data_IF_118424628007
#
_entry.id   IF_118424628007
#
_cell.length_a   1.000
_cell.length_b   1.000
_cell.length_c   1.000
_cell.angle_alpha   90.00
_cell.angle_beta   90.00
_cell.angle_gamma   90.00
#
_symmetry.space_group_name_H-M   'P 1'
#
loop_
_entity.id
_entity.type
_entity.pdbx_description
1 polymer ?
#
# COMPACT_ATOMS: atom_id res chain seq x y z
N UNK A 1 -41.23 -130.74 64.53
CA UNK A 1 -40.55 -130.58 63.74
C UNK A 1 -40.94 -129.36 62.61
N UNK A 2 -39.58 -128.52 62.14
CA UNK A 2 -40.18 -128.14 60.86
C UNK A 2 -41.11 -126.85 60.95
N UNK A 3 -40.59 -125.49 60.71
CA UNK A 3 -41.38 -124.68 59.98
C UNK A 3 -42.17 -123.33 61.23
N UNK A 4 -41.75 -122.08 60.95
CA UNK A 4 -41.23 -121.53 59.03
C UNK A 4 -40.86 -120.01 59.88
N UNK A 5 -39.74 -119.91 58.87
CA UNK A 5 -39.53 -118.16 59.14
C UNK A 5 -40.26 -117.00 58.59
N UNK A 6 -40.40 -116.33 58.82
CA UNK A 6 -40.71 -115.12 58.25
C UNK A 6 -40.12 -113.58 58.64
N UNK A 7 -39.26 -113.51 57.86
CA UNK A 7 -38.50 -111.78 58.16
C UNK A 7 -39.19 -111.07 57.05
N UNK A 8 -39.67 -110.26 57.92
CA UNK A 8 -40.18 -108.83 56.63
C UNK A 8 -39.33 -108.26 56.51
N UNK A 9 -38.57 -108.33 55.20
CA UNK A 9 -38.36 -107.10 55.18
C UNK A 9 -38.60 -106.23 54.21
N UNK A 10 -38.77 -104.64 54.50
CA UNK A 10 -39.48 -103.74 54.00
C UNK A 10 -38.84 -103.36 52.37
N UNK A 11 -39.71 -103.38 51.30
CA UNK A 11 -39.90 -103.45 50.26
C UNK A 11 -38.81 -101.55 49.86
N UNK A 12 -37.96 -101.73 49.29
CA UNK A 12 -37.41 -100.29 48.44
C UNK A 12 -38.57 -100.08 47.37
N UNK A 13 -39.53 -99.27 47.80
CA UNK A 13 -40.04 -98.90 46.90
C UNK A 13 -38.79 -97.43 46.45
N UNK A 14 -38.23 -97.84 45.59
CA UNK A 14 -37.44 -96.91 44.68
C UNK A 14 -38.76 -96.32 43.46
N UNK A 15 -39.27 -94.89 44.14
CA UNK A 15 -40.12 -94.26 42.46
C UNK A 15 -38.81 -93.98 41.60
N UNK A 16 -39.07 -94.27 40.00
CA UNK A 16 -38.49 -93.86 39.23
C UNK A 16 -37.93 -92.70 39.16
N UNK A 17 -37.40 -91.60 39.81
CA UNK A 17 -36.38 -90.25 39.39
C UNK A 17 -36.51 -90.18 38.29
N UNK A 18 -36.20 -90.58 37.26
CA UNK A 18 -36.07 -90.25 36.36
C UNK A 18 -37.85 -90.61 35.08
N UNK A 19 -38.95 -91.34 35.93
CA UNK A 19 -39.90 -91.54 35.27
C UNK A 19 -40.18 -89.95 35.51
N UNK A 20 -40.40 -89.40 36.75
CA UNK A 20 -41.01 -88.30 37.47
C UNK A 20 -40.15 -87.15 36.88
N UNK A 21 -39.03 -87.03 36.36
CA UNK A 21 -38.66 -86.01 35.57
C UNK A 21 -38.78 -86.22 34.34
N UNK A 22 -38.74 -87.29 33.66
CA UNK A 22 -39.79 -87.34 32.30
C UNK A 22 -41.21 -86.58 32.30
N UNK A 23 -41.79 -87.20 33.27
CA UNK A 23 -43.21 -86.53 33.52
C UNK A 23 -43.48 -84.84 34.05
N UNK A 24 -42.23 -84.58 34.40
CA UNK A 24 -42.40 -83.27 34.37
C UNK A 24 -41.75 -82.05 33.09
N UNK A 25 -40.21 -82.61 32.86
CA UNK A 25 -40.71 -82.59 31.52
C UNK A 25 -41.19 -82.41 30.58
N UNK A 26 -42.46 -83.29 30.12
CA UNK A 26 -43.86 -83.62 29.53
C UNK A 26 -44.45 -82.56 29.41
N UNK A 27 -45.06 -81.89 30.67
CA UNK A 27 -45.50 -80.54 30.74
C UNK A 27 -44.69 -79.17 30.40
N UNK A 28 -43.30 -79.45 30.42
CA UNK A 28 -42.44 -78.19 30.10
C UNK A 28 -42.93 -77.98 28.22
N UNK A 29 -42.68 -79.54 27.81
CA UNK A 29 -42.39 -79.20 26.35
C UNK A 29 -44.05 -79.20 25.56
N UNK A 30 -45.01 -79.05 26.32
CA UNK A 30 -46.24 -78.45 26.00
C UNK A 30 -46.13 -77.20 26.28
N UNK A 31 -45.75 -76.71 26.66
CA UNK A 31 -45.58 -75.19 26.93
C UNK A 31 -44.65 -74.56 25.92
N UNK A 32 -43.78 -75.29 25.57
CA UNK A 32 -42.60 -74.72 24.62
C UNK A 32 -43.79 -75.16 23.13
N UNK A 33 -44.41 -75.97 23.07
CA UNK A 33 -45.45 -76.41 21.66
C UNK A 33 -46.15 -75.26 21.50
N UNK A 34 -47.20 -74.96 22.57
CA UNK A 34 -47.80 -73.78 22.68
C UNK A 34 -47.46 -72.17 22.27
N UNK A 35 -45.75 -72.08 23.10
CA UNK A 35 -45.17 -71.07 22.98
C UNK A 35 -44.68 -70.82 21.03
N UNK A 36 -44.42 -71.81 20.52
CA UNK A 36 -44.47 -72.27 19.04
C UNK A 36 -45.34 -71.60 18.14
N UNK A 37 -46.84 -72.05 18.58
CA UNK A 37 -47.99 -71.19 17.41
C UNK A 37 -48.34 -69.72 18.08
N UNK A 38 -48.33 -69.15 19.18
CA UNK A 38 -48.30 -68.65 19.70
C UNK A 38 -47.32 -66.89 19.45
N UNK A 39 -46.28 -67.75 18.58
CA UNK A 39 -45.37 -66.99 18.50
C UNK A 39 -45.41 -65.81 16.52
N UNK A 40 -46.60 -65.79 16.20
CA UNK A 40 -46.85 -65.09 15.14
C UNK A 40 -47.49 -64.13 15.61
N UNK A 41 -49.06 -64.50 16.17
CA UNK A 41 -50.10 -63.89 17.00
C UNK A 41 -49.67 -62.92 18.10
N UNK A 42 -49.32 -63.43 19.00
CA UNK A 42 -48.93 -63.26 20.50
C UNK A 42 -47.54 -63.58 21.21
N UNK A 43 -46.74 -63.07 20.87
CA UNK A 43 -45.14 -63.10 20.80
C UNK A 43 -44.86 -62.66 22.52
N UNK A 44 -46.00 -61.67 23.19
CA UNK A 44 -45.87 -61.73 24.76
C UNK A 44 -46.57 -62.92 25.45
N UNK A 45 -47.23 -63.94 25.28
CA UNK A 45 -47.89 -65.20 25.85
C UNK A 45 -46.61 -65.85 25.18
N UNK A 46 -46.54 -66.21 23.89
CA UNK A 46 -45.62 -67.10 23.49
C UNK A 46 -44.11 -67.03 24.55
N UNK A 47 -43.77 -65.58 24.28
CA UNK A 47 -42.92 -65.71 25.42
C UNK A 47 -42.92 -66.07 27.23
N UNK A 48 -43.80 -66.04 27.69
CA UNK A 48 -44.27 -65.74 28.75
C UNK A 48 -44.89 -67.78 28.91
N UNK A 49 -44.98 -68.68 28.21
CA UNK A 49 -45.22 -70.12 27.58
C UNK A 49 -43.64 -70.83 27.86
N UNK A 50 -42.97 -69.66 26.62
CA UNK A 50 -41.44 -70.74 27.01
C UNK A 50 -40.76 -70.25 28.24
N UNK A 51 -40.56 -69.27 28.89
CA UNK A 51 -40.39 -69.17 30.30
C UNK A 51 -40.98 -70.35 31.48
N UNK A 52 -42.01 -70.69 31.10
CA UNK A 52 -42.71 -71.87 31.42
C UNK A 52 -41.98 -73.50 31.50
N UNK A 53 -42.29 -73.26 30.06
CA UNK A 53 -40.92 -74.35 29.29
C UNK A 53 -39.61 -75.00 30.25
N UNK A 54 -38.97 -73.41 30.41
CA UNK A 54 -37.42 -73.46 31.03
C UNK A 54 -37.53 -73.66 32.37
N UNK A 55 -38.76 -73.45 32.94
CA UNK A 55 -39.05 -73.90 34.34
C UNK A 55 -39.52 -75.21 34.60
N UNK A 56 -39.84 -75.82 34.04
CA UNK A 56 -39.93 -77.29 33.86
C UNK A 56 -38.70 -78.12 33.55
N UNK A 57 -38.20 -77.27 32.71
CA UNK A 57 -37.27 -78.02 32.00
C UNK A 57 -35.94 -78.31 33.46
N UNK A 58 -35.79 -76.86 33.85
CA UNK A 58 -35.35 -76.92 35.35
C UNK A 58 -35.32 -78.03 36.17
N UNK A 59 -36.43 -78.03 36.48
CA UNK A 59 -37.39 -78.90 37.64
C UNK A 59 -37.11 -80.32 37.50
N UNK A 60 -37.22 -81.00 35.73
CA UNK A 60 -36.85 -82.06 35.54
C UNK A 60 -35.68 -82.30 36.11
N UNK A 61 -34.38 -81.64 35.45
CA UNK A 61 -33.21 -81.51 35.56
C UNK A 61 -32.81 -82.06 37.22
N UNK A 62 -33.12 -81.23 37.81
CA UNK A 62 -32.97 -81.26 38.89
C UNK A 62 -33.24 -82.38 39.75
N UNK A 63 -34.80 -83.32 39.16
CA UNK A 63 -35.02 -84.76 39.42
C UNK A 63 -33.94 -85.83 39.47
N UNK A 64 -33.68 -85.43 37.71
CA UNK A 64 -32.89 -86.40 37.11
C UNK A 64 -31.92 -85.62 35.91
N UNK A 65 -30.76 -85.30 36.38
CA UNK A 65 -29.96 -84.71 34.98
C UNK A 65 -29.65 -85.27 33.56
N UNK A 66 -29.59 -86.29 33.69
CA UNK A 66 -29.85 -87.59 32.28
C UNK A 66 -31.12 -86.90 31.41
N UNK A 67 -31.86 -86.36 31.63
CA UNK A 67 -32.60 -85.81 30.74
C UNK A 67 -32.41 -85.26 29.63
N UNK A 68 -31.22 -84.43 29.63
CA UNK A 68 -30.33 -83.49 28.84
C UNK A 68 -30.17 -84.33 27.88
N UNK A 69 -29.52 -85.29 27.60
CA UNK A 69 -29.14 -86.61 27.10
C UNK A 69 -29.26 -87.93 26.85
N UNK A 70 -30.69 -88.00 27.17
CA UNK A 70 -31.26 -88.93 26.70
C UNK A 70 -32.15 -89.40 25.47
N UNK A 71 -32.51 -90.42 24.93
CA UNK A 71 -32.65 -90.24 23.77
C UNK A 71 -34.17 -90.91 23.70
N UNK A 72 -34.64 -91.44 25.33
CA UNK A 72 -35.66 -91.88 25.35
C UNK A 72 -36.72 -91.41 25.26
N UNK A 73 -37.81 -91.75 24.43
CA UNK A 73 -39.39 -91.03 24.70
C UNK A 73 -38.76 -89.45 23.61
N UNK A 74 -38.17 -89.49 22.49
CA UNK A 74 -37.51 -88.88 21.54
C UNK A 74 -36.95 -87.13 22.54
N UNK A 75 -36.74 -87.74 23.79
CA UNK A 75 -35.94 -86.33 24.20
C UNK A 75 -35.11 -85.45 23.60
N UNK A 76 -34.30 -85.94 22.98
CA UNK A 76 -32.88 -85.39 22.10
C UNK A 76 -34.02 -84.29 21.32
N UNK A 77 -34.39 -84.92 20.55
CA UNK A 77 -35.19 -84.56 19.30
C UNK A 77 -36.18 -83.26 19.31
N UNK A 78 -36.79 -83.54 20.77
CA UNK A 78 -38.01 -82.79 21.72
C UNK A 78 -37.38 -81.02 22.30
N UNK A 79 -36.40 -81.56 22.64
CA UNK A 79 -35.40 -80.78 23.26
C UNK A 79 -34.66 -79.75 22.30
N UNK A 80 -33.73 -80.19 21.10
CA UNK A 80 -33.72 -79.65 19.84
C UNK A 80 -34.70 -78.46 19.55
N UNK A 81 -36.05 -79.42 19.00
CA UNK A 81 -37.16 -78.25 18.73
C UNK A 81 -37.08 -77.09 19.37
N UNK A 82 -37.33 -77.50 21.05
CA UNK A 82 -37.48 -75.55 22.19
C UNK A 82 -36.46 -75.09 21.93
N UNK A 83 -35.17 -75.43 21.25
CA UNK A 83 -34.14 -74.62 21.32
C UNK A 83 -34.28 -73.77 19.82
N UNK A 84 -34.82 -74.75 18.67
CA UNK A 84 -35.80 -73.85 17.35
C UNK A 84 -36.28 -73.08 17.69
N UNK A 85 -37.20 -73.33 18.93
CA UNK A 85 -38.63 -72.73 19.05
C UNK A 85 -38.42 -71.02 20.07
N UNK A 86 -36.80 -71.33 20.75
CA UNK A 86 -36.35 -69.88 21.09
C UNK A 86 -35.33 -69.15 20.47
N UNK A 87 -34.68 -69.36 19.33
CA UNK A 87 -34.07 -68.81 18.39
C UNK A 87 -35.16 -67.99 17.35
N UNK A 88 -36.47 -68.72 17.07
CA UNK A 88 -38.07 -68.39 16.28
C UNK A 88 -38.35 -67.39 17.06
N UNK A 89 -38.28 -67.40 18.66
CA UNK A 89 -39.29 -66.43 19.53
C UNK A 89 -38.18 -65.46 19.49
N UNK A 90 -36.71 -65.08 19.58
CA UNK A 90 -35.79 -64.06 19.92
C UNK A 90 -36.05 -63.48 18.35
N UNK A 91 -35.76 -64.20 17.10
CA UNK A 91 -36.57 -63.87 15.49
C UNK A 91 -37.37 -63.02 15.45
N UNK A 92 -38.60 -63.60 16.16
CA UNK A 92 -39.93 -62.64 15.98
C UNK A 92 -39.79 -61.42 17.01
N UNK A 93 -38.89 -61.38 18.13
CA UNK A 93 -38.70 -59.93 18.71
C UNK A 93 -38.15 -59.02 18.05
N UNK A 94 -36.63 -59.65 17.41
CA UNK A 94 -35.82 -59.03 16.77
C UNK A 94 -36.27 -58.05 15.25
N UNK A 95 -36.99 -58.94 14.40
CA UNK A 95 -37.23 -58.56 13.11
C UNK A 95 -38.19 -57.41 12.88
N UNK A 96 -39.00 -57.13 13.52
CA UNK A 96 -40.06 -55.84 13.89
C UNK A 96 -38.94 -54.15 13.73
N UNK A 97 -37.84 -54.78 14.95
CA UNK A 97 -36.88 -53.61 15.35
C UNK A 97 -35.98 -53.33 13.64
N UNK A 98 -35.83 -54.40 13.78
CA UNK A 98 -34.35 -54.27 12.25
C UNK A 98 -35.05 -53.86 11.12
N UNK A 99 -36.34 -54.14 10.71
CA UNK A 99 -37.38 -53.69 9.65
C UNK A 99 -37.86 -51.62 10.31
N UNK A 100 -37.37 -51.68 11.15
CA UNK A 100 -37.71 -50.26 11.72
C UNK A 100 -36.15 -49.59 11.06
N UNK A 101 -35.27 -50.11 11.61
CA UNK A 101 -33.79 -49.83 11.03
C UNK A 101 -33.76 -49.67 9.18
N UNK A 102 -34.30 -50.46 8.40
CA UNK A 102 -34.66 -50.68 7.13
C UNK A 102 -35.24 -49.46 6.88
N UNK A 103 -36.16 -48.78 7.23
CA UNK A 103 -36.88 -47.23 7.12
C UNK A 103 -36.01 -46.21 7.16
N UNK A 104 -35.01 -46.34 8.36
CA UNK A 104 -34.22 -45.47 8.57
C UNK A 104 -32.59 -45.75 7.46
N UNK A 105 -32.49 -46.51 6.72
CA UNK A 105 -31.20 -46.61 5.72
C UNK A 105 -31.92 -46.38 4.74
N UNK A 106 -33.15 -46.96 4.37
CA UNK A 106 -34.07 -46.38 2.79
C UNK A 106 -34.33 -44.70 3.00
N UNK A 107 -34.60 -44.17 4.37
CA UNK A 107 -34.52 -42.59 4.16
C UNK A 107 -33.21 -41.88 4.12
N UNK A 108 -31.90 -42.19 4.34
CA UNK A 108 -30.51 -41.99 4.96
C UNK A 108 -30.30 -41.79 2.85
N UNK A 109 -30.55 -43.57 2.65
CA UNK A 109 -30.35 -43.30 0.91
C UNK A 109 -31.08 -42.51 -0.19
N UNK A 110 -32.30 -41.88 0.69
CA UNK A 110 -33.16 -41.19 -0.24
C UNK A 110 -32.35 -39.55 0.06
N UNK A 111 -32.14 -38.98 1.38
CA UNK A 111 -31.50 -37.51 1.62
C UNK A 111 -30.18 -37.38 0.82
N UNK A 112 -29.15 -38.61 0.85
CA UNK A 112 -28.25 -38.76 0.28
C UNK A 112 -28.05 -38.53 -1.41
N UNK A 113 -29.33 -39.03 -2.09
CA UNK A 113 -29.69 -38.57 -3.54
C UNK A 113 -29.84 -37.04 -3.53
N UNK A 114 -30.58 -36.57 -2.48
CA UNK A 114 -31.02 -35.03 -2.21
C UNK A 114 -29.98 -34.07 -1.80
N UNK A 115 -29.07 -34.59 -1.77
CA UNK A 115 -27.70 -33.97 -1.85
C UNK A 115 -27.66 -33.87 -0.25
N UNK A 116 -28.31 -33.85 0.53
CA UNK A 116 -28.59 -33.56 2.45
C UNK A 116 -27.79 -34.78 2.76
N UNK A 117 -26.72 -34.66 3.15
CA UNK A 117 -25.64 -35.43 3.33
C UNK A 117 -25.78 -35.46 5.47
N UNK A 118 -26.03 -34.69 5.92
CA UNK A 118 -26.34 -34.36 6.93
C UNK A 118 -27.17 -35.10 7.87
N UNK A 119 -28.15 -35.10 6.93
CA UNK A 119 -29.89 -35.83 6.97
C UNK A 119 -29.83 -37.35 6.98
N UNK A 120 -28.68 -37.63 5.70
CA UNK A 120 -28.22 -39.06 5.62
C UNK A 120 -27.53 -39.38 7.02
N UNK A 121 -26.70 -38.54 7.40
CA UNK A 121 -25.62 -39.18 8.51
C UNK A 121 -26.25 -39.58 9.57
N UNK A 122 -27.59 -38.60 9.91
CA UNK A 122 -28.24 -39.24 10.62
C UNK A 122 -29.75 -40.16 10.80
N UNK A 123 -29.94 -40.27 9.66
CA UNK A 123 -30.98 -41.61 9.27
C UNK A 123 -29.85 -42.95 9.18
N UNK A 124 -28.68 -42.59 8.82
CA UNK A 124 -27.68 -44.35 8.58
C UNK A 124 -27.21 -44.04 10.30
N UNK A 125 -27.00 -43.25 11.49
CA UNK A 125 -27.21 -43.15 12.96
C UNK A 125 -28.05 -44.07 13.52
N UNK A 126 -29.40 -43.57 12.97
CA UNK A 126 -30.49 -44.50 13.68
C UNK A 126 -30.80 -45.38 13.27
N UNK A 127 -30.15 -46.26 11.49
CA UNK A 127 -30.43 -47.50 11.28
C UNK A 127 -29.36 -48.30 12.04
N UNK A 128 -27.73 -48.06 12.61
CA UNK A 128 -26.89 -48.30 13.35
C UNK A 128 -27.89 -49.17 14.61
N UNK A 129 -28.21 -48.06 15.26
CA UNK A 129 -29.13 -48.46 16.89
C UNK A 129 -29.87 -49.22 16.71
N UNK A 130 -30.75 -49.47 15.20
CA UNK A 130 -31.72 -50.62 15.18
C UNK A 130 -31.21 -51.41 14.85
N UNK A 131 -30.47 -51.26 14.46
CA UNK A 131 -29.93 -52.82 14.27
C UNK A 131 -29.17 -53.42 15.25
N UNK A 132 -28.29 -52.82 16.51
CA UNK A 132 -27.37 -53.05 17.01
C UNK A 132 -28.71 -53.55 18.24
N UNK A 133 -29.29 -52.84 18.37
CA UNK A 133 -30.64 -53.49 19.18
C UNK A 133 -31.41 -55.03 18.52
N UNK A 134 -31.39 -55.17 17.39
CA UNK A 134 -32.06 -56.53 17.18
C UNK A 134 -30.67 -57.66 16.86
N UNK A 135 -29.81 -57.46 16.63
CA UNK A 135 -28.63 -58.54 17.18
C UNK A 135 -28.37 -58.84 18.27
N UNK A 136 -28.34 -57.63 19.22
CA UNK A 136 -28.06 -58.31 20.92
C UNK A 136 -29.59 -59.30 21.20
N UNK A 137 -30.55 -59.16 20.43
CA UNK A 137 -31.15 -60.22 20.61
C UNK A 137 -31.37 -61.50 20.38
N UNK A 138 -30.70 -61.40 18.63
CA UNK A 138 -30.27 -62.05 18.15
C UNK A 138 -29.38 -62.27 16.94
N UNK A 139 -28.22 -62.32 16.54
CA UNK A 139 -27.41 -63.03 15.46
C UNK A 139 -28.19 -63.65 14.35
N UNK A 140 -29.02 -64.73 14.60
CA UNK A 140 -29.56 -65.55 14.08
C UNK A 140 -30.92 -64.93 12.73
N UNK A 141 -30.67 -63.45 13.11
CA UNK A 141 -31.64 -62.89 11.97
C UNK A 141 -30.79 -62.81 10.33
N UNK A 142 -29.38 -62.78 10.90
CA UNK A 142 -28.24 -62.69 9.60
C UNK A 142 -28.32 -64.16 9.01
N UNK A 143 -28.86 -65.28 9.31
CA UNK A 143 -29.54 -66.82 8.99
C UNK A 143 -30.27 -66.01 7.52
N UNK A 144 -31.42 -65.45 8.36
CA UNK A 144 -32.30 -64.97 7.17
C UNK A 144 -31.98 -64.14 5.88
N UNK A 145 -31.72 -64.98 5.14
CA UNK A 145 -31.11 -64.40 3.19
C UNK A 145 -31.83 -62.88 3.01
N UNK A 146 -32.88 -63.04 3.27
CA UNK A 146 -33.72 -61.51 2.63
C UNK A 146 -33.14 -60.62 3.59
N UNK A 147 -33.31 -60.72 5.55
CA UNK A 147 -32.79 -60.04 6.21
C UNK A 147 -31.75 -59.26 6.10
N UNK A 148 -30.22 -60.39 5.97
CA UNK A 148 -28.84 -59.88 5.50
C UNK A 148 -28.74 -59.63 3.98
N UNK A 149 -29.64 -59.81 3.76
CA UNK A 149 -29.33 -59.05 2.23
C UNK A 149 -29.26 -57.56 2.37
N UNK A 150 -30.35 -57.09 3.02
CA UNK A 150 -30.78 -55.98 3.35
C UNK A 150 -29.89 -55.23 4.45
N UNK A 151 -29.38 -55.78 5.13
CA UNK A 151 -28.48 -55.27 5.98
C UNK A 151 -27.04 -55.09 5.18
N UNK A 152 -26.79 -56.08 4.31
CA UNK A 152 -25.47 -55.67 3.18
C UNK A 152 -25.86 -54.87 2.61
N UNK A 153 -26.88 -54.58 2.05
CA UNK A 153 -27.24 -53.25 1.22
C UNK A 153 -27.11 -51.91 1.97
N UNK A 154 -27.45 -51.54 3.10
CA UNK A 154 -27.60 -50.57 3.97
C UNK A 154 -26.17 -50.35 4.44
N UNK A 155 -24.95 -51.08 4.47
CA UNK A 155 -23.55 -51.29 4.51
C UNK A 155 -23.29 -50.07 3.33
N UNK A 156 -23.41 -50.80 2.02
CA UNK A 156 -22.94 -50.36 0.50
C UNK A 156 -23.41 -49.11 0.66
N UNK A 157 -24.19 -48.57 1.55
CA UNK A 157 -25.21 -46.96 1.18
C UNK A 157 -24.43 -46.14 2.35
N UNK A 158 -23.61 -46.81 3.56
CA UNK A 158 -22.75 -46.48 4.64
C UNK A 158 -21.50 -46.24 3.89
N UNK A 159 -20.89 -46.84 3.21
CA UNK A 159 -19.80 -47.05 2.55
C UNK A 159 -19.47 -45.76 1.49
N UNK A 160 -20.84 -45.22 1.04
CA UNK A 160 -20.93 -43.68 -0.07
C UNK A 160 -20.97 -42.60 0.71
N UNK A 161 -21.92 -43.07 1.87
CA UNK A 161 -22.06 -41.59 2.86
C UNK A 161 -21.10 -41.53 3.49
N UNK A 162 -20.20 -41.90 3.74
CA UNK A 162 -18.97 -41.81 4.16
C UNK A 162 -17.79 -40.93 3.30
N UNK A 163 -17.90 -41.63 1.83
CA UNK A 163 -16.84 -40.53 1.07
C UNK A 163 -17.75 -39.68 0.69
N UNK A 164 -19.38 -39.06 1.08
CA UNK A 164 -19.99 -37.89 0.80
C UNK A 164 -19.80 -36.95 1.64
N UNK A 165 -19.30 -37.48 3.05
CA UNK A 165 -19.18 -36.55 4.27
C UNK A 165 -17.81 -35.78 4.17
N UNK A 166 -16.72 -37.24 3.60
CA UNK A 166 -15.40 -36.54 3.10
C UNK A 166 -15.51 -35.25 2.56
N UNK A 167 -16.01 -35.46 1.44
CA UNK A 167 -16.66 -34.55 0.14
C UNK A 167 -16.98 -32.93 0.90
N UNK A 168 -18.38 -33.35 1.80
CA UNK A 168 -18.64 -32.23 2.40
C UNK A 168 -18.00 -31.81 3.53
N UNK A 169 -17.12 -31.98 3.85
CA UNK A 169 -16.13 -31.85 5.21
C UNK A 169 -15.18 -30.81 4.27
N UNK A 170 -14.55 -31.37 3.31
CA UNK A 170 -13.53 -30.59 2.33
C UNK A 170 -14.48 -29.68 1.83
N UNK A 171 -15.98 -29.32 1.84
CA UNK A 171 -16.49 -28.21 1.26
C UNK A 171 -16.83 -27.03 2.56
N UNK A 172 -16.97 -27.47 3.34
CA UNK A 172 -17.45 -26.72 4.26
C UNK A 172 -15.73 -25.85 4.83
N UNK A 173 -14.65 -27.08 4.71
CA UNK A 173 -13.53 -26.33 5.14
C UNK A 173 -12.99 -25.43 4.09
N UNK A 174 -13.90 -25.20 2.82
CA UNK A 174 -13.39 -24.27 1.60
C UNK A 174 -14.65 -23.08 2.00
N UNK A 175 -15.32 -23.29 2.43
CA UNK A 175 -16.76 -21.97 2.68
C UNK A 175 -16.14 -21.71 4.32
N UNK A 176 -15.87 -21.77 4.98
CA UNK A 176 -15.15 -21.52 6.37
C UNK A 176 -13.76 -20.85 6.26
N UNK A 177 -12.72 -20.82 5.15
CA UNK A 177 -11.44 -20.35 4.74
C UNK A 177 -12.36 -18.92 3.86
N UNK A 178 -13.79 -19.20 2.97
CA UNK A 178 -14.16 -17.97 2.64
C UNK A 178 -14.94 -17.31 3.42
N UNK A 179 -15.27 -17.70 4.62
CA UNK A 179 -16.57 -16.73 6.07
C UNK A 179 -15.44 -16.30 6.45
N UNK A 180 -13.50 -16.66 6.78
CA UNK A 180 -12.42 -15.81 7.43
C UNK A 180 -11.91 -14.93 6.63
N UNK A 181 -12.06 -14.93 5.02
CA UNK A 181 -11.58 -13.82 4.26
C UNK A 181 -12.63 -12.70 4.14
N UNK A 182 -14.04 -13.02 4.44
CA UNK A 182 -15.07 -11.81 4.14
C UNK A 182 -15.07 -11.17 5.32
N UNK A 183 -15.12 -11.88 6.71
CA UNK A 183 -14.80 -11.20 7.95
C UNK A 183 -13.91 -10.55 8.09
N UNK A 184 -12.30 -10.95 7.55
CA UNK A 184 -11.01 -10.00 7.59
C UNK A 184 -10.87 -8.65 6.51
N UNK A 185 -11.86 -9.12 5.71
CA UNK A 185 -12.69 -7.99 4.46
C UNK A 185 -13.22 -6.43 5.36
N UNK A 186 -14.25 -7.09 6.17
CA UNK A 186 -15.08 -6.04 6.86
C UNK A 186 -14.38 -5.55 8.18
N UNK A 187 -13.78 -6.42 8.64
CA UNK A 187 -12.93 -5.87 9.76
C UNK A 187 -11.58 -4.87 9.94
N UNK A 188 -11.35 -5.02 8.38
CA UNK A 188 -10.30 -4.08 7.60
C UNK A 188 -11.15 -2.50 7.57
N UNK A 189 -12.06 -3.05 6.50
CA UNK A 189 -12.95 -2.15 6.47
C UNK A 189 -13.63 -1.10 7.20
N UNK A 190 -14.31 -1.85 8.44
CA UNK A 190 -14.56 -1.06 9.42
C UNK A 190 -13.49 -0.39 10.35
N UNK A 191 -12.37 -0.77 10.28
CA UNK A 191 -11.27 -0.23 10.84
C UNK A 191 -11.15 0.93 9.97
N UNK A 192 -11.03 0.93 8.85
CA UNK A 192 -10.60 2.32 7.57
C UNK A 192 -12.37 3.02 8.21
N UNK A 193 -13.48 2.58 7.97
CA UNK A 193 -14.38 3.67 8.27
C UNK A 193 -14.38 4.49 10.09
N UNK A 194 -14.35 3.66 10.88
CA UNK A 194 -13.49 4.45 11.99
C UNK A 194 -12.73 5.31 11.87
N UNK A 195 -11.60 5.10 11.08
CA UNK A 195 -10.61 6.18 10.91
C UNK A 195 -10.53 7.20 10.54
N UNK A 196 -12.17 6.44 9.41
CA UNK A 196 -12.32 8.14 8.22
C UNK A 196 -13.59 8.91 9.50
N UNK A 197 -14.46 8.19 10.41
CA UNK A 197 -15.46 8.48 11.04
C UNK A 197 -14.80 9.34 12.34
N UNK A 198 -13.77 9.70 12.64
CA UNK A 198 -13.16 10.10 13.75
C UNK A 198 -12.82 11.51 13.46
N UNK A 199 -13.32 12.41 14.74
CA UNK A 199 -13.27 14.08 14.77
C UNK A 199 -11.84 14.38 15.07
N UNK A 200 -10.74 13.55 14.77
CA UNK A 200 -9.64 13.69 14.42
C UNK A 200 -8.99 13.28 13.37
N UNK A 201 -9.71 13.11 12.44
CA UNK A 201 -9.69 12.64 11.12
C UNK A 201 -8.82 13.55 9.81
N UNK A 202 -7.81 13.56 9.31
CA UNK A 202 -6.79 14.92 8.55
C UNK A 202 -6.99 14.17 7.30
N UNK A 203 -6.35 14.96 6.22
CA UNK A 203 -6.18 14.32 4.55
C UNK A 203 -4.49 13.65 4.81
N UNK A 204 -3.86 13.92 5.98
CA UNK A 204 -2.65 13.10 6.22
C UNK A 204 -2.90 12.19 6.72
N UNK A 205 -4.04 11.93 7.11
CA UNK A 205 -4.47 10.26 7.51
C UNK A 205 -4.69 9.39 6.17
N UNK A 206 -5.21 9.95 5.04
CA UNK A 206 -5.75 9.40 4.06
C UNK A 206 -5.01 8.21 3.64
N UNK A 207 -4.04 7.85 3.36
CA UNK A 207 -2.69 7.23 2.90
C UNK A 207 -2.84 5.48 3.98
N UNK A 208 -3.09 5.92 5.10
CA UNK A 208 -3.09 4.81 5.83
C UNK A 208 -4.60 4.08 6.16
N UNK A 209 -5.53 4.94 5.56
CA UNK A 209 -6.68 4.34 5.57
C UNK A 209 -7.17 3.88 3.85
N UNK A 210 -6.33 4.38 3.06
CA UNK A 210 -6.08 3.93 1.72
C UNK A 210 -5.32 1.91 1.76
N UNK A 211 -4.09 1.90 2.72
CA UNK A 211 -3.95 0.80 3.04
C UNK A 211 -4.85 -0.09 3.49
N UNK A 212 -5.23 0.21 4.68
CA UNK A 212 -6.14 -0.48 4.96
C UNK A 212 -7.24 -0.95 4.18
N UNK A 213 -7.72 -0.32 3.28
CA UNK A 213 -8.78 -0.95 2.07
C UNK A 213 -7.90 -1.81 0.99
N UNK A 214 -6.79 -1.18 1.02
CA UNK A 214 -5.75 -2.09 0.31
C UNK A 214 -5.80 -3.57 0.50
N UNK A 215 -5.59 -3.68 2.21
CA UNK A 215 -5.87 -5.14 2.80
C UNK A 215 -6.50 -5.80 2.59
N UNK A 216 -7.93 -4.87 2.65
CA UNK A 216 -8.97 -5.58 2.84
C UNK A 216 -9.18 -6.16 1.31
N UNK A 217 -9.25 -5.68 0.77
CA UNK A 217 -9.44 -5.81 -1.14
C UNK A 217 -8.55 -6.92 -1.81
N UNK A 218 -7.47 -7.19 -0.68
CA UNK A 218 -6.51 -8.66 -0.77
C UNK A 218 -7.30 -9.47 -0.34
N UNK A 219 -7.60 -9.37 1.07
CA UNK A 219 -8.15 -10.82 1.83
C UNK A 219 -9.88 -11.21 0.69
N UNK A 220 -10.40 -10.16 0.42
CA UNK A 220 -11.72 -10.23 -0.14
C UNK A 220 -11.36 -10.93 -1.72
N UNK A 221 -10.24 -10.80 -2.91
CA UNK A 221 -9.87 -11.12 -3.31
C UNK A 221 -9.19 -12.32 -2.90
N UNK A 222 -8.69 -13.04 -2.21
CA UNK A 222 -8.43 -14.13 -1.71
C UNK A 222 -9.88 -14.93 -1.30
N UNK A 223 -10.68 -14.34 -0.60
CA UNK A 223 -11.86 -15.14 -0.58
C UNK A 223 -12.79 -15.72 -1.90
N UNK A 224 -12.40 -14.40 -3.01
CA UNK A 224 -13.02 -14.86 -4.42
C UNK A 224 -12.37 -16.22 -4.84
N UNK A 225 -11.42 -16.28 -4.34
CA UNK A 225 -10.61 -17.61 -5.41
C UNK A 225 -11.03 -19.20 -5.38
N UNK A 226 -11.72 -18.82 -3.75
CA UNK A 226 -12.67 -20.23 -3.75
C UNK A 226 -13.92 -20.30 -4.36
N UNK A 227 -13.93 -20.66 -5.80
CA UNK A 227 -14.73 -20.70 -6.52
C UNK A 227 -15.83 -21.93 -6.21
N UNK A 228 -15.92 -22.80 -5.41
CA UNK A 228 -16.63 -23.99 -4.96
C UNK A 228 -17.75 -23.30 -3.98
N UNK A 229 -17.11 -22.55 -2.64
CA UNK A 229 -17.84 -21.91 -1.69
C UNK A 229 -18.65 -21.07 -2.56
N UNK A 230 -18.65 -20.23 -3.74
CA UNK A 230 -19.41 -19.07 -4.10
C UNK A 230 -20.32 -20.19 -5.26
N UNK A 231 -20.28 -20.81 -5.18
CA UNK A 231 -21.52 -22.03 -6.36
C UNK A 231 -22.12 -22.64 -5.59
N UNK A 232 -21.90 -23.30 -4.01
CA UNK A 232 -22.50 -23.84 -2.94
C UNK A 232 -23.76 -22.90 -2.41
N UNK A 233 -23.02 -21.54 -1.91
CA UNK A 233 -24.19 -20.28 -1.70
C UNK A 233 -25.03 -20.15 -3.07
N UNK A 234 -25.17 -20.53 -3.86
CA UNK A 234 -26.53 -20.58 -4.58
C UNK A 234 -27.06 -21.59 -4.99
N UNK A 235 -26.45 -23.10 -5.25
CA UNK A 235 -27.18 -24.54 -5.22
C UNK A 235 -27.97 -24.59 -3.66
N UNK A 236 -27.16 -24.14 -2.31
CA UNK A 236 -27.81 -24.81 -1.33
C UNK A 236 -27.92 -23.44 -0.91
N UNK A 237 -28.50 -22.04 -1.06
CA UNK A 237 -28.73 -21.40 0.15
C UNK A 237 -29.52 -21.12 1.55
N UNK A 238 -30.02 -22.23 1.73
CA UNK A 238 -30.35 -22.73 3.18
C UNK A 238 -29.76 -23.35 4.10
N UNK A 239 -28.27 -23.70 3.46
CA UNK A 239 -27.12 -24.14 4.15
C UNK A 239 -26.33 -23.01 5.36
N UNK A 240 -26.12 -23.05 6.51
CA UNK A 240 -26.10 -22.21 7.97
C UNK A 240 -24.53 -21.71 6.75
N UNK A 241 -23.59 -22.18 6.76
CA UNK A 241 -22.30 -22.00 5.94
C UNK A 241 -22.97 -20.94 4.50
N UNK A 242 -23.79 -21.16 3.85
CA UNK A 242 -24.56 -20.27 2.73
C UNK A 242 -25.09 -19.26 3.41
N UNK A 243 -25.89 -19.29 4.28
CA UNK A 243 -26.39 -18.18 4.64
C UNK A 243 -25.83 -17.24 5.00
N UNK A 244 -24.55 -17.66 6.06
CA UNK A 244 -23.44 -16.90 7.01
C UNK A 244 -22.68 -15.98 5.73
N UNK A 245 -22.45 -16.33 4.41
CA UNK A 245 -21.89 -16.11 3.53
C UNK A 245 -22.29 -14.91 2.90
N UNK A 246 -23.81 -15.33 2.69
CA UNK A 246 -24.72 -14.15 2.41
C UNK A 246 -24.88 -12.77 2.90
N UNK A 247 -24.49 -13.46 4.25
CA UNK A 247 -24.98 -11.95 5.26
C UNK A 247 -23.48 -11.17 5.45
N UNK A 248 -22.39 -12.14 4.99
CA UNK A 248 -20.89 -10.96 4.97
C UNK A 248 -20.51 -10.65 3.68
N UNK A 249 -21.55 -11.30 2.24
CA UNK A 249 -21.07 -10.35 1.28
C UNK A 249 -21.89 -9.18 1.49
N UNK A 250 -23.00 -8.81 1.77
CA UNK A 250 -23.85 -8.28 2.07
C UNK A 250 -23.28 -6.87 3.00
N UNK A 251 -23.05 -7.25 3.62
CA UNK A 251 -21.94 -6.14 4.94
C UNK A 251 -20.85 -6.10 4.43
N UNK A 252 -19.81 -6.67 3.57
CA UNK A 252 -18.63 -6.06 3.05
C UNK A 252 -19.45 -5.30 1.98
N UNK A 253 -20.22 -5.30 1.15
CA UNK A 253 -20.57 -4.10 0.17
C UNK A 253 -21.06 -3.46 0.61
N UNK A 254 -21.70 -3.31 1.49
CA UNK A 254 -22.24 -1.99 2.11
C UNK A 254 -20.98 -0.53 2.97
N UNK A 255 -19.84 -1.85 3.25
CA UNK A 255 -19.21 -0.85 4.20
C UNK A 255 -17.72 -0.36 2.92
N UNK A 256 -17.79 -1.36 1.67
CA UNK A 256 -16.82 -1.12 0.89
C UNK A 256 -17.67 0.75 -0.13
N UNK A 257 -19.10 0.42 -0.29
CA UNK A 257 -19.35 1.58 -0.73
C UNK A 257 -19.30 2.93 -0.10
N UNK A 258 -19.37 3.11 0.70
CA UNK A 258 -19.43 3.95 2.27
C UNK A 258 -18.42 4.52 2.45
N UNK A 259 -17.32 3.07 2.05
CA UNK A 259 -15.55 3.71 2.91
C UNK A 259 -15.40 4.36 1.47
N UNK A 260 -15.34 3.87 0.13
CA UNK A 260 -14.89 4.60 -1.38
C UNK A 260 -15.34 5.69 -1.66
N UNK A 261 -16.83 5.67 -1.51
CA UNK A 261 -16.80 7.47 -1.68
C UNK A 261 -16.83 8.36 -1.27
N UNK A 262 -16.00 8.02 0.16
CA UNK A 262 -15.19 8.85 0.97
C UNK A 262 -14.12 8.90 0.53
N UNK A 263 -13.08 8.04 0.56
CA UNK A 263 -11.64 7.71 0.07
C UNK A 263 -11.46 8.44 -1.50
N UNK A 264 -12.77 8.74 -2.21
CA UNK A 264 -12.39 9.22 -3.76
C UNK A 264 -12.80 10.51 -3.36
N UNK A 265 -13.69 11.04 -2.27
CA UNK A 265 -14.13 12.46 -2.21
C UNK A 265 -12.54 13.27 -1.80
N UNK A 266 -12.26 12.32 -0.10
CA UNK A 266 -11.13 12.90 0.05
C UNK A 266 -9.75 13.17 -0.88
N UNK A 267 -9.53 12.09 -1.71
CA UNK A 267 -8.39 11.82 -2.43
C UNK A 267 -8.26 13.24 -3.79
N UNK A 268 -9.96 13.55 -4.66
CA UNK A 268 -10.07 14.68 -4.83
C UNK A 268 -9.82 16.15 -4.14
N UNK A 269 -10.39 16.07 -2.80
CA UNK A 269 -9.87 17.01 -1.77
C UNK A 269 -8.35 17.55 -1.87
N UNK A 270 -7.34 16.38 -1.48
CA UNK A 270 -6.22 16.56 -1.55
C UNK A 270 -5.49 16.83 -2.62
N UNK A 271 -5.62 16.06 -4.07
CA UNK A 271 -5.08 16.86 -4.75
C UNK A 271 -5.27 18.14 -5.43
N UNK A 272 -6.57 18.80 -4.94
CA UNK A 272 -6.87 20.08 -5.28
C UNK A 272 -5.91 20.87 -4.17
N UNK A 273 -5.66 20.76 -3.08
CA UNK A 273 -4.80 21.44 -2.37
C UNK A 273 -2.94 21.12 -2.53
N UNK A 274 -2.85 19.97 -2.96
CA UNK A 274 -1.24 19.42 -3.80
C UNK A 274 -1.33 20.59 -5.06
N UNK A 275 -2.49 20.55 -5.71
CA UNK A 275 -2.44 21.94 -7.11
C UNK A 275 -2.40 23.28 -6.47
N UNK A 276 -2.92 23.29 -5.34
CA UNK A 276 -2.88 24.94 -4.93
C UNK A 276 -1.40 25.37 -4.26
N UNK A 277 -0.96 24.15 -3.49
CA UNK A 277 0.60 24.68 -3.30
C UNK A 277 1.26 24.11 -4.13
N UNK A 278 1.33 23.53 -4.95
CA UNK A 278 2.01 23.34 -6.44
C UNK A 278 2.33 25.04 -7.20
N UNK A 279 0.93 25.30 -7.07
CA UNK A 279 0.68 26.67 -7.85
C UNK A 279 1.86 27.89 -7.28
N UNK A 280 1.50 27.51 -5.97
CA UNK A 280 2.54 28.49 -4.79
C UNK A 280 3.76 28.37 -5.06
N UNK A 281 3.92 27.08 -5.03
CA UNK A 281 5.61 26.68 -5.38
C UNK A 281 6.37 27.22 -7.13
N UNK A 282 5.43 27.53 -8.06
CA UNK A 282 5.90 27.65 -9.13
C UNK A 282 6.21 29.53 -9.11
N UNK A 283 5.38 29.87 -8.25
CA UNK A 283 5.14 31.12 -7.53
C UNK A 283 6.35 31.60 -7.61
N UNK A 284 6.71 30.55 -6.48
CA UNK A 284 8.40 31.23 -5.53
C UNK A 284 9.29 30.76 -6.01
N UNK A 285 9.26 29.68 -7.37
CA UNK A 285 10.17 29.58 -8.34
C UNK A 285 10.42 30.83 -9.51
N UNK A 286 9.45 31.03 -9.34
CA UNK A 286 9.61 32.65 -10.26
C UNK A 286 9.90 33.68 -9.87
N UNK A 287 9.94 34.24 -8.28
CA UNK A 287 9.98 34.92 -7.10
C UNK A 287 11.58 34.55 -7.16
N UNK A 288 12.16 33.24 -6.82
CA UNK A 288 13.93 33.04 -6.65
C UNK A 288 14.59 33.55 -7.56
N UNK A 289 13.96 32.92 -9.28
CA UNK A 289 14.73 33.19 -10.48
C UNK A 289 15.08 34.89 -10.96
N UNK A 290 14.03 35.38 -9.86
CA UNK A 290 14.02 36.85 -10.74
C UNK A 290 14.74 37.70 -9.20
N UNK A 291 15.11 36.88 -8.20
CA UNK A 291 15.93 37.19 -7.22
C UNK A 291 17.12 37.25 -7.61
N UNK A 292 17.80 35.77 -8.24
CA UNK A 292 19.23 35.55 -8.42
C UNK A 292 19.62 36.16 -9.65
N UNK A 293 18.16 36.94 -10.83
CA UNK A 293 18.81 37.57 -11.66
C UNK A 293 19.02 38.95 -11.23
N UNK A 294 18.40 39.60 -10.24
CA UNK A 294 18.80 40.93 -9.82
C UNK A 294 20.42 40.96 -8.82
N UNK A 295 20.28 39.78 -8.14
CA UNK A 295 22.26 39.32 -7.40
C UNK A 295 23.18 39.37 -8.18
N UNK A 296 22.69 38.56 -9.22
CA UNK A 296 23.80 38.85 -10.78
C UNK A 296 24.25 40.27 -11.10
N UNK A 297 22.87 41.10 -11.82
CA UNK A 297 22.57 42.48 -12.20
C UNK A 297 23.80 42.90 -11.03
N UNK A 298 22.83 43.05 -9.12
CA UNK A 298 23.93 43.56 -8.56
C UNK A 298 25.59 43.27 -8.97
N UNK A 299 25.66 42.48 -8.88
CA UNK A 299 27.30 42.43 -9.20
C UNK A 299 28.26 42.91 -9.72
N UNK A 300 27.67 43.19 -11.07
CA UNK A 300 28.28 43.63 -12.44
C UNK A 300 27.34 45.57 -12.31
N UNK A 301 27.14 46.29 -12.03
CA UNK A 301 26.44 47.42 -12.11
C UNK A 301 27.79 48.07 -12.37
N UNK A 302 27.88 48.89 -13.52
CA UNK A 302 28.76 49.76 -14.06
C UNK A 302 27.99 51.39 -14.33
N UNK A 303 26.34 51.11 -14.55
CA UNK A 303 25.85 52.40 -15.31
C UNK A 303 24.06 52.38 -14.68
N UNK A 304 23.57 53.65 -14.69
CA UNK A 304 22.52 54.29 -13.77
C UNK A 304 21.54 53.10 -14.29
N UNK A 305 21.33 52.30 -15.51
CA UNK A 305 20.71 51.03 -16.21
C UNK A 305 20.59 50.16 -15.54
N UNK A 306 21.72 49.61 -14.91
CA UNK A 306 22.22 48.38 -14.62
C UNK A 306 21.77 48.68 -12.95
N UNK A 307 22.08 49.55 -12.27
CA UNK A 307 21.27 50.07 -11.23
C UNK A 307 19.74 49.73 -11.31
N UNK A 308 19.00 50.37 -12.98
CA UNK A 308 17.36 50.22 -12.50
C UNK A 308 17.30 49.08 -12.87
N UNK A 309 17.67 48.06 -13.39
CA UNK A 309 17.66 46.55 -14.03
C UNK A 309 17.59 45.32 -12.85
N UNK A 310 18.82 45.94 -12.02
CA UNK A 310 18.57 45.28 -10.97
C UNK A 310 17.61 45.48 -9.73
N UNK A 311 17.27 47.04 -9.52
CA UNK A 311 16.26 47.09 -8.76
C UNK A 311 15.01 46.85 -9.53
N UNK A 312 14.42 46.94 -10.30
CA UNK A 312 13.94 46.43 -11.15
C UNK A 312 13.23 44.53 -10.98
N UNK A 313 13.80 44.03 -11.28
CA UNK A 313 14.01 42.41 -11.10
C UNK A 313 14.49 42.04 -9.77
N UNK A 314 14.84 42.57 -8.77
CA UNK A 314 14.20 42.86 -6.90
C UNK A 314 12.95 42.96 -7.04
N UNK A 315 12.44 44.18 -7.31
CA UNK A 315 10.81 44.48 -6.85
C UNK A 315 10.04 43.39 -7.47
N UNK A 316 10.65 42.98 -8.81
CA UNK A 316 9.55 41.72 -9.49
C UNK A 316 10.06 40.67 -8.22
N UNK A 317 10.77 40.29 -8.05
CA UNK A 317 10.81 39.10 -6.95
C UNK A 317 10.13 39.52 -5.81
N UNK A 318 10.11 40.50 -5.52
CA UNK A 318 9.23 40.96 -4.09
C UNK A 318 7.89 41.07 -4.24
N UNK A 319 7.36 41.42 -5.34
CA UNK A 319 5.92 41.36 -5.71
C UNK A 319 5.34 40.04 -6.07
N UNK A 320 6.54 39.19 -6.61
CA UNK A 320 5.71 37.67 -6.91
C UNK A 320 5.54 36.73 -5.94
N UNK A 321 6.91 37.00 -4.86
CA UNK A 321 6.54 36.45 -3.33
C UNK A 321 5.58 37.01 -2.72
N UNK A 322 4.85 38.13 -2.54
CA UNK A 322 4.20 38.66 -2.08
C UNK A 322 2.63 38.63 -2.77
N UNK A 323 2.08 37.93 -3.53
CA UNK A 323 1.30 37.64 -4.24
C UNK A 323 0.77 36.50 -3.78
N UNK A 324 2.47 35.23 -3.33
CA UNK A 324 2.49 34.09 -2.93
C UNK A 324 1.62 34.07 -1.53
N UNK A 325 2.39 34.96 -0.73
CA UNK A 325 2.26 35.07 0.94
C UNK A 325 1.03 35.75 1.18
N UNK A 326 0.52 36.44 0.67
CA UNK A 326 -0.80 37.27 0.56
C UNK A 326 -1.88 36.36 0.04
N UNK A 327 -2.11 34.86 -0.02
CA UNK A 327 -2.63 34.02 -0.06
C UNK A 327 -2.96 33.60 0.98
N UNK A 328 -3.46 33.64 2.39
CA UNK A 328 -4.41 33.03 3.39
C UNK A 328 -4.55 32.11 3.76
N UNK A 329 -5.08 31.38 2.64
CA UNK A 329 -5.76 29.89 2.98
C UNK A 329 -4.57 28.77 2.48
N UNK A 330 -3.76 29.43 1.19
CA UNK A 330 -2.48 28.50 0.79
C UNK A 330 -1.53 28.22 2.12
N UNK A 331 -1.41 29.37 2.89
CA UNK A 331 -0.39 29.62 3.71
C UNK A 331 -1.05 28.52 5.21
N UNK A 332 -2.39 28.86 5.10
CA UNK A 332 -2.93 27.85 6.03
C UNK A 332 -2.70 26.14 5.84
N UNK A 333 -3.21 26.12 4.44
CA UNK A 333 -2.78 24.74 4.08
C UNK A 333 -1.42 24.15 4.38
N UNK A 334 -0.33 24.71 3.87
CA UNK A 334 0.71 24.63 3.99
C UNK A 334 1.19 24.12 5.17
N UNK A 335 1.25 25.35 6.19
CA UNK A 335 0.98 25.05 7.88
C UNK A 335 0.18 23.41 8.19
N UNK A 336 -0.68 23.20 7.47
CA UNK A 336 -1.51 22.52 8.44
C UNK A 336 -1.50 20.59 7.72
N UNK A 337 -0.82 20.97 6.70
CA UNK A 337 0.12 19.38 5.61
C UNK A 337 1.23 19.73 5.97
N UNK A 338 2.13 20.20 6.87
CA UNK A 338 3.40 20.44 6.47
C UNK A 338 4.47 19.34 6.29
N UNK A 339 3.79 17.84 6.64
CA UNK A 339 4.69 16.82 5.83
C UNK A 339 4.45 16.45 4.52
N UNK A 340 3.13 16.84 4.24
CA UNK A 340 3.48 16.70 3.01
C UNK A 340 4.94 17.17 2.05
N UNK A 341 5.20 16.91 0.70
CA UNK A 341 6.17 16.96 0.11
C UNK A 341 5.99 18.57 -0.19
N UNK A 342 5.05 18.93 -1.43
CA UNK A 342 5.03 20.23 -1.72
C UNK A 342 4.98 21.33 -0.55
N UNK A 343 4.30 21.04 0.15
CA UNK A 343 4.51 21.99 1.50
C UNK A 343 5.87 21.96 2.06
N UNK A 344 6.63 20.86 2.01
CA UNK A 344 8.32 21.34 2.50
C UNK A 344 8.67 21.99 1.35
N UNK A 345 8.74 21.35 -0.22
CA UNK A 345 9.56 22.41 -1.31
C UNK A 345 9.03 24.21 -1.03
N UNK A 346 7.60 24.07 -1.01
CA UNK A 346 7.17 25.49 -0.67
C UNK A 346 7.86 26.24 0.66
N UNK A 347 8.22 25.74 2.16
CA UNK A 347 8.55 26.05 3.28
C UNK A 347 10.10 25.99 3.01
N UNK A 348 10.90 25.92 1.68
CA UNK A 348 12.58 25.59 1.76
C UNK A 348 12.44 26.61 0.78
N UNK A 349 11.69 26.60 -0.11
CA UNK A 349 11.72 27.68 -1.42
C UNK A 349 11.42 29.51 -0.73
N UNK A 350 10.06 29.49 0.12
CA UNK A 350 10.24 30.49 0.69
C UNK A 350 11.21 31.36 1.72
N UNK A 351 12.35 30.14 2.41
CA UNK A 351 13.11 30.51 3.04
C UNK A 351 14.40 30.86 2.25
N UNK A 352 14.91 30.29 0.98
CA UNK A 352 15.72 30.40 -0.05
C UNK A 352 15.52 31.67 -0.60
N UNK A 353 14.06 32.31 -0.96
CA UNK A 353 13.67 33.03 -1.60
C UNK A 353 14.20 34.57 -0.40
N UNK A 354 13.53 34.53 0.80
CA UNK A 354 14.16 35.27 2.17
C UNK A 354 15.45 35.69 1.69
N UNK A 355 16.06 34.61 1.78
CA UNK A 355 17.61 34.74 2.02
C UNK A 355 18.50 35.58 0.81
N UNK A 356 18.10 34.85 -0.11
CA UNK A 356 18.16 35.46 -1.81
C UNK A 356 17.72 37.63 -1.52
N UNK A 357 16.17 37.66 -1.34
CA UNK A 357 15.94 39.14 -1.19
C UNK A 357 16.98 39.77 -0.58
N UNK A 358 17.32 39.19 0.92
CA UNK A 358 18.05 40.02 2.04
C UNK A 358 19.47 40.23 1.43
N UNK A 359 20.25 39.40 0.48
CA UNK A 359 21.47 39.46 0.30
C UNK A 359 21.41 40.37 -1.29
N UNK A 360 20.37 40.33 -1.99
CA UNK A 360 19.91 41.03 -3.47
C UNK A 360 19.97 42.48 -2.67
N UNK A 361 18.66 42.98 -1.54
CA UNK A 361 19.08 43.78 -1.25
C UNK A 361 20.21 45.04 -0.91
N UNK A 362 20.88 44.15 -0.05
CA UNK A 362 22.17 44.64 0.63
C UNK A 362 22.87 45.23 -0.53
N UNK A 363 23.34 44.19 -1.36
CA UNK A 363 24.51 44.06 -2.68
C UNK A 363 23.90 45.68 -3.30
N UNK A 364 22.77 45.37 -3.85
CA UNK A 364 22.08 46.93 -4.79
C UNK A 364 22.16 47.77 -4.22
N UNK A 365 21.92 48.31 -2.64
CA UNK A 365 21.75 49.45 -2.24
C UNK A 365 23.61 50.07 -1.94
N UNK A 366 25.07 48.65 -1.56
CA UNK A 366 26.10 49.04 -2.14
C UNK A 366 26.39 49.39 -3.31
N UNK A 367 26.25 48.87 -3.86
CA UNK A 367 26.58 49.43 -5.38
C UNK A 367 25.97 50.43 -6.17
N UNK A 368 24.49 51.05 -5.40
CA UNK A 368 24.28 52.63 -5.43
C UNK A 368 24.71 53.31 -4.75
N UNK A 369 25.38 53.34 -3.88
CA UNK A 369 26.23 54.43 -3.04
C UNK A 369 27.65 53.74 -4.17
N UNK A 370 28.32 53.21 -4.45
CA UNK A 370 29.23 53.08 -5.12
C UNK A 370 29.51 53.97 -6.58
N UNK A 371 28.29 53.92 -7.49
CA UNK A 371 28.02 54.28 -8.07
C UNK A 371 27.69 55.81 -8.22
N UNK A 372 27.25 56.16 -7.17
CA UNK A 372 26.64 57.99 -6.99
C UNK A 372 28.24 58.34 -6.46
N UNK A 373 29.18 57.80 -5.75
CA UNK A 373 30.42 58.07 -5.59
C UNK A 373 31.56 58.24 -6.89
N UNK A 374 31.50 56.96 -7.73
CA UNK A 374 31.95 57.01 -9.05
C UNK A 374 31.33 58.28 -9.67
N UNK A 375 30.39 58.78 -10.04
CA UNK A 375 29.68 59.99 -10.66
C UNK A 375 30.26 61.39 -10.03
N UNK A 376 30.12 61.30 -8.66
CA UNK A 376 30.77 62.38 -8.01
C UNK A 376 32.10 62.44 -8.45
N UNK A 377 33.23 61.57 -7.97
CA UNK A 377 34.43 61.39 -8.80
C UNK A 377 34.48 61.95 -9.85
N UNK A 378 34.00 61.59 -10.73
CA UNK A 378 33.81 61.78 -12.12
C UNK A 378 33.31 63.11 -12.60
N UNK A 379 32.47 63.98 -11.89
CA UNK A 379 32.35 65.58 -11.96
C UNK A 379 33.62 66.28 -11.61
N UNK A 380 34.03 65.93 -10.10
CA UNK A 380 34.93 66.42 -9.81
C UNK A 380 36.02 66.48 -10.49
N UNK A 381 36.45 65.51 -11.38
CA UNK A 381 37.69 64.97 -12.46
C UNK A 381 37.58 65.86 -13.39
N UNK A 382 36.01 66.19 -14.27
CA UNK A 382 35.35 66.40 -15.40
C UNK A 382 35.85 68.31 -14.98
N UNK A 383 35.01 68.85 -14.05
CA UNK A 383 35.39 70.23 -13.09
C UNK A 383 37.20 70.58 -13.20
N UNK A 384 37.70 69.56 -12.82
CA UNK A 384 38.99 69.73 -12.59
C UNK A 384 39.80 69.99 -14.13
N UNK A 385 39.60 69.26 -15.25
CA UNK A 385 39.87 69.31 -16.20
C UNK A 385 39.59 70.74 -16.83
N UNK A 386 38.17 70.81 -17.05
CA UNK A 386 37.43 71.67 -17.60
C UNK A 386 38.38 73.47 -16.55
N UNK A 387 38.61 73.44 -15.32
CA UNK A 387 39.43 74.63 -14.79
C UNK A 387 40.74 74.37 -15.60
N UNK A 388 41.26 72.98 -15.82
CA UNK A 388 42.59 73.45 -16.00
C UNK A 388 43.03 73.73 -17.89
N UNK A 389 42.27 73.69 -18.70
CA UNK A 389 41.45 73.65 -20.02
C UNK A 389 41.52 75.08 -19.70
N UNK A 390 40.87 76.15 -19.59
CA UNK A 390 40.50 77.19 -19.20
C UNK A 390 41.87 78.01 -18.89
N UNK A 391 42.50 77.52 -17.53
CA UNK A 391 43.62 78.39 -17.08
C UNK A 391 44.78 78.05 -18.60
N UNK A 392 44.79 76.56 -18.89
CA UNK A 392 46.35 76.56 -20.38
C UNK A 392 45.53 77.38 -21.73
N UNK A 393 44.20 77.69 -21.86
CA UNK A 393 43.31 78.95 -22.43
C UNK A 393 43.72 80.07 -22.28
N UNK A 394 43.75 80.64 -21.11
CA UNK A 394 43.92 82.15 -20.37
C UNK A 394 45.59 82.21 -20.62
N UNK A 395 46.44 81.30 -20.72
CA UNK A 395 47.89 81.03 -20.92
C UNK A 395 48.09 81.51 -22.13
N UNK A 396 47.48 80.35 -22.93
CA UNK A 396 47.71 80.88 -24.89
C UNK A 396 47.14 82.27 -25.11
N UNK A 397 46.34 82.79 -24.46
CA UNK A 397 45.69 83.96 -24.37
C UNK A 397 46.47 85.38 -24.27
N UNK A 398 47.48 84.89 -22.67
CA UNK A 398 48.39 85.78 -22.43
C UNK A 398 49.81 85.87 -23.29
N UNK A 399 50.06 84.59 -24.19
CA UNK A 399 51.20 84.44 -24.58
C UNK A 399 51.06 85.16 -25.51
N UNK A 400 49.80 84.97 -26.50
CA UNK A 400 49.54 85.73 -27.53
C UNK A 400 49.37 86.94 -27.50
N UNK A 401 49.25 87.51 -26.19
CA UNK A 401 48.78 89.69 -25.95
C UNK A 401 50.42 89.63 -26.28
N UNK A 402 51.37 88.64 -25.53
CA UNK A 402 52.72 89.57 -24.88
C UNK A 402 53.24 88.98 -26.54
N UNK A 403 53.10 88.66 -27.30
CA UNK A 403 53.89 87.90 -28.58
C UNK A 403 53.38 89.25 -29.75
N UNK A 404 52.07 89.94 -29.22
CA UNK A 404 51.40 90.84 -30.54
C UNK A 404 52.08 92.32 -29.63
N UNK A 405 52.28 92.66 -28.08
CA UNK A 405 52.84 93.50 -27.60
C UNK A 405 53.98 93.74 -28.17
N UNK A 406 55.41 92.63 -28.13
CA UNK A 406 56.40 92.73 -28.95
C UNK A 406 56.67 92.83 -30.32
N UNK A 407 56.04 92.23 -30.91
CA UNK A 407 55.19 92.23 -32.50
C UNK A 407 54.92 93.74 -32.62
N UNK A 408 54.34 94.52 -31.84
CA UNK A 408 54.18 95.66 -31.95
C UNK A 408 55.71 97.69 -31.61
N UNK A 409 55.97 96.27 -30.14
CA UNK A 409 57.75 97.29 -29.98
C UNK A 409 58.71 97.01 -31.35
N UNK A 410 58.66 95.92 -31.62
CA UNK A 410 59.72 95.64 -32.97
C UNK A 410 58.72 96.59 -34.48
N UNK A 411 57.60 96.53 -34.57
CA UNK A 411 56.96 97.64 -35.55
C UNK A 411 57.36 98.96 -35.60
N UNK A 412 57.30 99.31 -34.04
CA UNK A 412 57.09 100.90 -33.39
C UNK A 412 58.90 101.27 -33.71
N UNK A 413 59.86 100.32 -33.23
CA UNK A 413 61.65 100.19 -33.41
C UNK A 413 61.85 100.70 -34.78
N UNK A 414 60.98 99.91 -35.72
CA UNK A 414 61.17 99.74 -37.54
C UNK A 414 60.61 101.39 -37.80
N UNK A 415 59.64 101.50 -37.48
CA UNK A 415 59.12 103.09 -37.82
C UNK A 415 60.16 104.10 -37.39
N UNK A 416 60.47 103.63 -36.33
CA UNK A 416 61.33 104.85 -35.81
C UNK A 416 62.77 105.06 -36.37
N UNK A 417 63.38 103.89 -37.03
CA UNK A 417 64.22 103.62 -37.57
C UNK A 417 64.03 103.93 -39.28
N UNK A 418 62.45 103.92 -39.68
CA UNK A 418 62.58 104.31 -40.95
C UNK A 418 62.45 106.50 -41.05
N UNK A 419 61.75 106.71 -39.71
CA UNK A 419 61.70 108.08 -39.60
C UNK A 419 62.96 109.08 -39.34
N UNK A 420 63.78 108.21 -38.70
CA UNK A 420 65.29 108.62 -38.51
C UNK A 420 66.09 108.56 -39.48
N UNK A 421 65.51 107.80 -41.07
CA UNK A 421 66.17 107.94 -42.45
C UNK A 421 65.55 108.98 -42.97
N UNK A 422 64.70 109.00 -42.82
CA UNK A 422 63.62 110.07 -43.71
C UNK A 422 64.26 111.77 -42.89
N UNK A 423 64.87 111.82 -42.11
CA UNK A 423 65.12 112.85 -41.31
C UNK A 423 66.47 113.31 -41.51
N UNK A 424 67.62 111.65 -41.92
CA UNK A 424 68.73 111.79 -42.56
C UNK A 424 68.66 112.44 -44.01
N UNK A 425 67.61 111.71 -44.83
CA UNK A 425 67.95 111.86 -45.83
C UNK A 425 67.41 113.32 -46.46
N UNK A 426 66.55 114.22 -45.29
CA UNK A 426 66.31 115.79 -45.28
C UNK A 426 67.44 116.35 -44.71
N UNK A 427 67.91 116.12 -44.11
CA UNK A 427 69.44 116.96 -43.42
C UNK A 427 70.40 116.90 -44.55
N UNK A 428 70.27 116.29 -45.11
CA UNK A 428 71.32 115.92 -46.91
C UNK A 428 71.27 117.11 -47.68
N UNK A 429 69.96 117.25 -47.75
CA UNK A 429 69.22 117.99 -49.07
C UNK A 429 69.60 119.64 -49.00
N UNK A 430 69.78 120.02 -47.56
CA UNK A 430 70.28 121.31 -47.06
C UNK A 430 71.46 121.90 -46.98
N UNK A 431 72.56 120.84 -47.25
CA UNK A 431 73.92 121.35 -46.49
C UNK A 431 75.10 120.95 -47.46
N UNK A 432 75.11 120.96 -48.82
CA UNK A 432 76.30 121.22 -49.85
C UNK A 432 75.46 121.98 -50.97
N UNK A 433 76.67 123.15 -51.03
CA UNK A 433 77.20 124.20 -52.07
C UNK A 433 78.27 124.78 -51.95
N UNK A 434 79.44 124.24 -53.10
CA UNK A 434 80.86 125.42 -52.70
C UNK A 434 81.26 124.17 -51.66
N UNK A 435 82.91 124.58 -52.34
CA UNK A 435 83.68 124.15 -53.51
C UNK A 435 85.27 123.70 -52.73
N UNK A 436 85.89 123.19 -53.92
CA UNK A 436 87.45 122.96 -53.60
C UNK A 436 87.58 121.87 -52.83
N UNK A 437 88.98 120.39 -52.84
CA UNK A 437 89.80 120.59 -53.86
C UNK A 437 91.32 120.63 -53.20
N UNK A 438 92.31 120.16 -53.34
CA UNK A 438 92.42 118.63 -54.09
C UNK A 438 92.55 117.14 -53.52
N UNK A 439 93.17 116.66 -53.27
CA UNK A 439 94.49 115.92 -53.84
C UNK A 439 94.48 114.76 -53.92
N UNK A 440 95.74 113.81 -54.76
CA UNK A 440 95.70 112.17 -54.85
C UNK A 440 97.14 111.73 -53.94
N UNK A 441 97.33 110.14 -54.38
CA UNK A 441 97.25 109.35 -55.30
C UNK A 441 97.03 108.13 -55.01
N UNK A 442 96.34 107.39 -55.93
CA UNK A 442 96.20 106.08 -56.98
C UNK A 442 97.37 104.76 -55.90
N UNK A 443 96.94 104.06 -56.53
CA UNK A 443 97.25 102.41 -56.27
C UNK A 443 96.35 101.17 -55.68
N UNK A 444 96.27 100.31 -55.78
CA UNK A 444 96.19 98.90 -56.90
C UNK A 444 95.69 97.74 -56.45
N UNK A 445 95.25 96.88 -57.87
CA UNK A 445 94.92 95.21 -57.17
C UNK A 445 94.58 94.57 -56.52
N UNK A 446 94.17 93.51 -56.22
CA UNK A 446 94.67 92.39 -55.63
C UNK A 446 95.04 92.13 -54.25
N UNK A 447 95.24 90.64 -53.44
CA UNK A 447 94.69 89.43 -54.05
C UNK A 447 94.96 88.54 -52.34
N UNK A 448 93.91 87.72 -51.95
CA UNK A 448 93.73 86.63 -50.88
C UNK A 448 94.11 87.41 -49.31
N UNK A 449 94.14 86.33 -48.35
CA UNK A 449 93.56 85.23 -48.07
C UNK A 449 93.51 84.77 -46.81
N UNK A 450 93.36 83.52 -46.48
CA UNK A 450 93.88 82.85 -45.32
C UNK A 450 93.28 82.93 -44.34
N UNK A 451 93.02 82.38 -42.76
CA UNK A 451 92.99 80.98 -43.48
C UNK A 451 91.97 80.06 -42.68
N UNK A 452 91.19 79.32 -42.92
CA UNK A 452 91.50 77.76 -42.28
C UNK A 452 91.63 77.81 -40.57
N UNK A 453 90.68 76.73 -39.62
CA UNK A 453 90.33 75.65 -40.08
C UNK A 453 89.15 75.48 -38.97
N UNK A 454 88.03 74.77 -38.85
CA UNK A 454 88.45 73.08 -39.14
C UNK A 454 87.03 72.60 -39.66
N UNK A 455 86.75 71.69 -40.25
CA UNK A 455 85.73 70.49 -40.56
C UNK A 455 84.36 70.88 -40.38
N UNK A 456 83.29 70.32 -41.44
CA UNK A 456 82.84 69.02 -42.00
C UNK A 456 81.89 68.57 -41.24
N UNK A 457 80.58 67.87 -41.11
CA UNK A 457 79.92 66.84 -42.72
C UNK A 457 80.40 65.61 -42.23
N UNK A 458 79.78 64.84 -42.38
CA UNK A 458 78.37 64.80 -43.38
C UNK A 458 77.37 63.33 -43.17
N UNK A 459 76.50 63.03 -43.86
CA UNK A 459 76.07 62.13 -44.38
C UNK A 459 75.43 60.67 -43.30
N UNK A 460 74.46 60.91 -42.63
CA UNK A 460 73.06 60.49 -43.13
C UNK A 460 72.85 58.22 -43.06
N UNK A 461 71.70 57.92 -43.28
CA UNK A 461 71.43 56.21 -42.86
C UNK A 461 71.54 56.27 -41.28
N UNK A 462 70.68 54.95 -40.22
CA UNK A 462 69.59 54.64 -41.03
C UNK A 462 68.20 54.21 -40.08
N UNK A 463 67.14 53.00 -40.47
CA UNK A 463 66.57 53.04 -39.56
C UNK A 463 67.29 51.34 -39.13
N UNK A 464 66.91 50.94 -37.34
CA UNK A 464 67.15 49.96 -36.58
C UNK A 464 68.41 49.59 -36.45
N UNK A 465 68.28 50.15 -34.80
CA UNK A 465 69.06 48.87 -33.98
C UNK A 465 68.29 49.45 -32.89
N UNK A 466 67.54 48.64 -31.45
CA UNK A 466 68.06 47.24 -30.93
C UNK A 466 69.40 47.02 -30.32
N UNK A 467 69.55 47.25 -28.82
CA UNK A 467 69.32 46.40 -27.56
C UNK A 467 69.67 47.17 -26.27
N UNK A 468 68.78 47.67 -25.28
CA UNK A 468 69.02 46.43 -24.36
C UNK A 468 67.83 46.35 -23.47
#
# INVERSE_FOLDING_TARGET
MLGVCVLAVPALVHANSFDDAVNEYIKGFKECTEANTLRADNLVEAKRKFASYLRHLERATAIDPTILTSTQRDMDSNLRYCERVEVNLKRAEATPILEQGFVRCDASQQALKEGDVQTAQAKMTEYKGYLDQALGITDSLMDVFALASKVRACARYEEKLDLALEQDAALVAQMNQTISGYQRFIDLCQQAQAAIASPKFTLARLDAVNELMNQAGRAKQSARQQNAALAELKANPQRPESQQLHALLDQAAQCEGKTSDYIRTATRNRRALEQEINQGVAGLRSAQTACETAQRLGAEIQSADDLALAEAEYNRSAELKRRVTGNAKLLATVKQFATWSASRDFSELMNSTERCQQIAATRIKEQKVALAKRQQLSQEEAERQARLAREQEQERQRKAQQAAAEAERQAAEQRAREAARRQAEAEAEQAASLEDVPDDPLFEDDEFADFEDEDEDKLGRSWTDLVR
#
